data_IF_072386472215
#
_entry.id   IF_072386472215
#
_cell.length_a   1.000
_cell.length_b   1.000
_cell.length_c   1.000
_cell.angle_alpha   90.00
_cell.angle_beta   90.00
_cell.angle_gamma   90.00
#
_symmetry.space_group_name_H-M   'P 1'
#
loop_
_entity.id
_entity.type
_entity.pdbx_description
1 polymer ?
#
# COMPACT_ATOMS: atom_id res chain seq x y z
N UNK A 1 0.23 -1.69 12.21
CA UNK A 1 1.12 -1.35 13.72
C UNK A 1 1.59 -3.08 13.58
N UNK A 2 2.66 -3.10 14.48
CA UNK A 2 3.74 -4.12 14.51
C UNK A 2 3.13 -5.08 15.13
N UNK A 3 2.23 -4.85 16.27
CA UNK A 3 1.25 -5.89 17.08
C UNK A 3 0.02 -6.47 16.33
N UNK A 4 -0.04 -6.31 14.87
CA UNK A 4 -1.07 -7.60 14.42
C UNK A 4 -2.36 -7.09 14.15
N UNK A 5 -2.76 -5.71 15.16
CA UNK A 5 -3.93 -5.36 15.13
C UNK A 5 -3.95 -4.26 14.02
N UNK A 6 -4.85 -4.27 13.07
CA UNK A 6 -5.29 -3.45 11.62
C UNK A 6 -5.77 -2.36 12.05
N UNK A 7 -6.72 -1.78 13.99
CA UNK A 7 -6.99 -0.70 13.59
C UNK A 7 -6.17 0.48 13.74
N UNK A 8 -6.00 1.76 13.22
CA UNK A 8 -5.45 2.62 13.22
C UNK A 8 -6.11 3.52 13.45
N UNK A 9 -6.46 4.78 13.90
CA UNK A 9 -7.08 5.99 13.96
C UNK A 9 -6.25 7.08 13.72
N UNK A 10 -6.49 8.04 12.98
CA UNK A 10 -5.54 9.21 12.23
C UNK A 10 -5.88 10.24 13.45
N UNK A 11 -4.72 10.63 13.82
CA UNK A 11 -4.73 12.03 14.91
C UNK A 11 -4.49 13.35 13.71
N UNK A 12 -5.92 13.47 13.89
CA UNK A 12 -6.48 14.85 13.06
C UNK A 12 -5.22 16.30 13.44
N UNK A 13 -4.69 16.27 14.24
CA UNK A 13 -3.94 17.66 14.86
C UNK A 13 -2.80 17.46 14.34
N UNK A 14 -2.32 15.96 13.21
CA UNK A 14 -1.08 15.72 12.60
C UNK A 14 -1.44 15.67 11.39
N UNK A 15 -2.33 15.82 10.80
CA UNK A 15 -2.64 15.98 9.42
C UNK A 15 -2.53 17.27 8.77
N UNK A 16 -0.94 17.29 7.95
CA UNK A 16 -0.85 18.62 7.07
C UNK A 16 -0.47 18.18 5.61
N UNK A 17 -1.20 18.75 4.47
CA UNK A 17 -1.20 19.16 3.05
C UNK A 17 -0.22 20.22 2.81
N UNK A 18 0.42 19.74 1.97
CA UNK A 18 0.48 21.42 0.80
C UNK A 18 0.14 20.84 -0.66
N UNK A 19 0.13 22.20 -1.49
CA UNK A 19 0.08 21.64 -2.88
C UNK A 19 1.58 21.74 -3.22
N UNK A 20 1.27 20.75 -4.73
CA UNK A 20 2.34 21.02 -5.64
C UNK A 20 2.74 21.84 -6.19
N UNK A 21 3.97 21.85 -6.65
CA UNK A 21 4.38 23.08 -7.31
C UNK A 21 3.92 23.01 -8.53
N UNK A 22 3.50 22.52 -9.41
CA UNK A 22 2.95 21.93 -10.42
C UNK A 22 1.66 23.18 -9.88
N UNK A 23 0.86 22.22 -9.21
CA UNK A 23 -0.47 22.89 -8.54
C UNK A 23 -0.67 24.25 -8.64
N UNK A 24 0.52 24.82 -7.74
CA UNK A 24 0.56 26.55 -7.49
C UNK A 24 1.21 27.02 -8.66
N UNK A 25 1.52 26.77 -9.99
CA UNK A 25 1.75 27.15 -10.54
C UNK A 25 0.57 27.25 -11.75
N UNK A 26 0.18 26.26 -12.09
CA UNK A 26 -1.18 26.08 -12.58
C UNK A 26 -2.04 26.89 -12.22
N UNK A 27 -2.06 27.04 -10.84
CA UNK A 27 -3.35 28.32 -10.06
C UNK A 27 -3.16 29.73 -10.27
N UNK A 28 -1.89 30.16 -10.67
CA UNK A 28 -1.92 31.18 -10.97
C UNK A 28 -1.17 31.93 -12.25
N UNK A 29 -0.97 30.79 -13.28
CA UNK A 29 -1.06 30.87 -14.41
C UNK A 29 -2.14 30.23 -15.31
N UNK A 30 -3.22 30.04 -15.17
CA UNK A 30 -4.21 29.53 -15.98
C UNK A 30 -5.63 30.37 -15.63
N UNK A 31 -5.91 31.57 -16.65
CA UNK A 31 -7.60 32.16 -16.20
C UNK A 31 -9.18 30.75 -16.16
N UNK A 32 -8.29 29.82 -16.73
CA UNK A 32 -9.38 28.53 -15.93
C UNK A 32 -9.43 27.55 -14.97
N UNK A 33 -9.14 28.14 -14.00
CA UNK A 33 -8.26 26.91 -12.99
C UNK A 33 -9.32 26.30 -12.02
N UNK A 34 -9.04 24.56 -12.09
CA UNK A 34 -10.28 24.20 -11.56
C UNK A 34 -9.72 23.29 -10.57
N UNK A 35 -10.45 22.81 -9.36
CA UNK A 35 -10.40 22.66 -8.24
C UNK A 35 -9.93 21.12 -8.90
N UNK A 36 -10.29 20.41 -9.57
CA UNK A 36 -9.72 19.15 -9.83
C UNK A 36 -8.31 18.97 -10.22
N UNK A 37 -7.79 20.48 -10.37
CA UNK A 37 -6.12 19.85 -10.96
C UNK A 37 -5.20 20.30 -9.65
N UNK A 38 -5.86 20.85 -8.55
CA UNK A 38 -5.28 20.09 -7.45
C UNK A 38 -4.63 19.32 -7.33
N UNK A 39 -3.24 19.26 -7.15
CA UNK A 39 -2.76 18.03 -6.86
C UNK A 39 -1.56 18.58 -5.40
N UNK A 40 -1.72 17.48 -4.27
CA UNK A 40 -0.85 17.86 -3.28
C UNK A 40 0.25 16.77 -2.94
N UNK A 41 1.19 16.97 -1.23
CA UNK A 41 1.81 15.65 -0.82
C UNK A 41 1.00 16.10 0.58
N UNK A 42 0.97 14.93 1.33
CA UNK A 42 0.33 15.30 2.58
C UNK A 42 1.03 14.55 3.77
N UNK A 43 1.53 14.87 5.01
CA UNK A 43 1.73 13.69 5.74
C UNK A 43 0.77 13.16 6.94
N UNK A 44 0.96 12.15 7.93
CA UNK A 44 0.04 12.02 8.90
C UNK A 44 0.66 11.14 10.01
N UNK A 45 0.16 11.43 11.05
CA UNK A 45 0.07 10.47 11.73
C UNK A 45 -0.96 9.36 12.37
N UNK A 46 -1.05 8.39 12.48
CA UNK A 46 -1.85 7.43 12.73
C UNK A 46 -1.35 6.63 13.85
N UNK A 47 -2.31 6.62 14.95
CA UNK A 47 -2.54 5.77 16.04
C UNK A 47 -2.98 4.29 16.30
N UNK A 48 -2.19 3.70 16.78
CA UNK A 48 -2.90 2.11 17.05
C UNK A 48 -4.16 2.00 18.01
N UNK A 49 -5.01 1.47 17.77
CA UNK A 49 -5.88 1.30 18.96
C UNK A 49 -6.20 0.23 19.89
N UNK A 50 -4.70 -0.26 19.71
CA UNK A 50 -4.83 -1.58 20.81
C UNK A 50 -4.11 -0.73 22.17
N UNK A 51 -4.78 -0.60 23.20
CA UNK A 51 -4.20 -0.14 24.34
C UNK A 51 -3.06 -0.51 24.79
N UNK A 52 -2.68 -2.28 24.49
CA UNK A 52 -1.37 -2.57 24.51
C UNK A 52 -0.20 -2.31 23.57
N UNK A 53 -0.45 -1.56 22.59
CA UNK A 53 0.38 -1.02 21.53
C UNK A 53 0.59 0.27 21.60
N UNK A 54 -0.58 1.33 21.40
CA UNK A 54 -0.53 2.61 20.86
C UNK A 54 0.76 3.27 19.89
N UNK A 55 1.25 2.42 19.19
CA UNK A 55 2.10 2.36 18.13
C UNK A 55 1.63 4.01 17.51
N UNK A 56 2.28 4.72 17.01
CA UNK A 56 2.66 5.65 16.31
C UNK A 56 2.71 5.35 14.70
N UNK A 57 1.80 5.94 13.85
CA UNK A 57 2.85 5.26 12.62
C UNK A 57 2.32 6.28 11.47
N UNK A 58 3.72 7.04 11.19
CA UNK A 58 3.69 8.13 10.11
C UNK A 58 3.62 7.69 8.71
N UNK A 59 2.71 8.81 7.71
CA UNK A 59 2.22 7.89 6.92
C UNK A 59 2.56 9.70 5.93
N UNK A 60 2.57 9.19 4.58
CA UNK A 60 3.00 10.01 3.80
C UNK A 60 2.41 9.71 2.28
N UNK A 61 2.66 10.52 1.57
CA UNK A 61 1.87 10.44 -0.05
C UNK A 61 1.08 11.41 -1.11
N UNK A 62 0.32 11.16 -1.59
CA UNK A 62 -0.06 12.40 -2.90
C UNK A 62 -1.76 12.25 -2.37
N UNK A 63 -1.92 13.66 -2.66
CA UNK A 63 -3.38 13.90 -2.69
C UNK A 63 -4.12 14.59 -4.20
N UNK A 64 -5.21 14.68 -4.22
CA UNK A 64 -5.83 15.25 -5.49
C UNK A 64 -7.13 15.42 -4.86
N UNK A 65 -8.00 16.14 -5.99
CA UNK A 65 -9.29 16.93 -6.00
C UNK A 65 -10.05 15.73 -7.12
N UNK A 66 -11.56 15.40 -6.35
CA UNK A 66 -12.28 14.49 -7.38
C UNK A 66 -13.93 15.63 -7.19
N UNK A 67 -14.01 15.65 -8.27
CA UNK A 67 -16.03 15.94 -7.97
C UNK A 67 -16.92 14.96 -7.64
N UNK A 68 -17.43 14.18 -6.57
CA UNK A 68 -18.20 13.68 -5.84
C UNK A 68 -19.37 13.74 -5.88
N UNK A 69 -20.67 13.04 -6.47
CA UNK A 69 -22.01 13.20 -6.24
C UNK A 69 -22.28 13.21 -4.79
N UNK A 70 -23.00 13.90 -4.42
CA UNK A 70 -23.73 13.87 -2.81
C UNK A 70 -25.32 13.89 -2.93
N UNK A 71 -26.03 12.87 -2.74
CA UNK A 71 -27.42 12.74 -2.40
C UNK A 71 -28.01 13.32 -0.87
N UNK A 72 -28.27 14.65 -1.32
CA UNK A 72 -29.45 15.48 0.05
C UNK A 72 -30.63 15.08 -0.32
N UNK A 73 -30.90 14.44 0.90
CA UNK A 73 -32.76 14.36 1.07
C UNK A 73 -33.09 15.40 1.63
N UNK A 74 -34.15 16.26 1.10
CA UNK A 74 -34.68 17.12 1.85
C UNK A 74 -36.40 16.47 2.03
N UNK A 75 -37.29 16.89 2.99
CA UNK A 75 -38.49 16.52 3.55
C UNK A 75 -39.00 16.06 2.45
N UNK A 76 -39.41 16.34 0.94
CA UNK A 76 -40.30 16.05 -0.27
C UNK A 76 -39.32 15.93 -1.74
N UNK A 77 -38.15 16.12 -1.31
CA UNK A 77 -37.15 15.72 -2.94
C UNK A 77 -35.90 15.56 -2.50
N UNK A 78 -35.24 14.36 -3.49
CA UNK A 78 -34.53 14.07 -3.33
C UNK A 78 -33.03 15.23 -4.25
N UNK A 79 -32.34 15.15 -4.04
CA UNK A 79 -31.57 16.05 -5.57
C UNK A 79 -29.95 15.97 -5.46
N UNK A 80 -29.23 15.58 -6.54
CA UNK A 80 -27.78 15.09 -6.31
C UNK A 80 -26.96 16.44 -6.52
N UNK A 81 -26.24 16.96 -5.46
CA UNK A 81 -25.31 18.23 -5.85
C UNK A 81 -23.73 17.07 -5.73
N UNK A 82 -22.78 18.20 -6.19
CA UNK A 82 -21.20 17.93 -6.77
C UNK A 82 -20.58 18.69 -5.50
N UNK A 83 -19.65 17.46 -5.05
CA UNK A 83 -18.88 18.38 -4.10
C UNK A 83 -17.71 18.02 -4.40
N UNK A 84 -16.79 19.32 -4.16
CA UNK A 84 -15.46 18.51 -3.97
C UNK A 84 -14.52 17.81 -3.14
N UNK A 85 -13.76 16.74 -3.10
CA UNK A 85 -13.44 16.04 -1.70
C UNK A 85 -11.84 15.86 -2.42
N UNK A 86 -11.37 15.96 -1.32
CA UNK A 86 -9.94 15.58 -1.51
C UNK A 86 -9.63 14.13 -0.51
N UNK A 87 -9.12 13.11 -1.83
CA UNK A 87 -8.15 12.15 -1.43
C UNK A 87 -7.06 12.30 -1.55
N UNK A 88 -6.38 10.97 -0.89
CA UNK A 88 -5.65 10.70 -0.20
C UNK A 88 -4.58 9.02 -0.74
N UNK A 89 -3.59 9.37 -1.39
CA UNK A 89 -3.02 8.10 -1.91
C UNK A 89 -1.74 8.36 -1.11
N UNK A 90 -1.35 6.72 0.12
CA UNK A 90 -0.73 6.70 0.52
C UNK A 90 0.36 5.99 -0.21
N UNK A 91 1.42 6.42 0.00
CA UNK A 91 3.04 5.71 -0.67
C UNK A 91 3.56 5.53 0.62
N UNK A 92 3.82 5.80 1.71
CA UNK A 92 4.89 5.23 2.89
C UNK A 92 3.95 5.29 4.04
N UNK A 93 4.31 4.82 4.56
CA UNK A 93 4.29 3.79 6.50
C UNK A 93 5.53 3.22 7.17
N UNK A 94 5.42 4.19 8.10
CA UNK A 94 6.83 3.98 9.12
C UNK A 94 6.52 4.17 10.74
N UNK A 95 6.22 3.20 11.42
CA UNK A 95 6.73 1.76 10.80
C UNK A 95 6.29 1.08 9.47
N UNK A 96 6.63 0.43 9.39
CA UNK A 96 5.98 -0.96 7.55
C UNK A 96 4.77 -1.54 8.54
N UNK A 97 3.75 -1.09 7.61
CA UNK A 97 2.71 -1.57 7.51
C UNK A 97 2.74 -3.22 7.34
N UNK A 98 2.42 -4.53 8.12
CA UNK A 98 2.48 -5.70 8.10
C UNK A 98 1.00 -6.32 7.92
N UNK A 99 1.02 -6.56 6.24
CA UNK A 99 -0.44 -6.89 5.80
C UNK A 99 -0.71 -8.56 6.63
N UNK A 100 0.01 -8.86 7.19
CA UNK A 100 -0.41 -10.07 7.69
C UNK A 100 0.69 -10.99 8.94
N UNK A 101 0.31 -11.67 9.89
CA UNK A 101 1.49 -11.74 10.80
C UNK A 101 2.39 -13.04 10.47
N UNK A 102 3.69 -12.57 10.21
CA UNK A 102 4.38 -13.10 9.97
C UNK A 102 4.90 -14.11 11.08
N UNK A 103 4.93 -16.10 11.43
CA UNK A 103 5.10 -16.51 12.29
C UNK A 103 6.58 -16.05 12.88
N UNK A 104 6.43 -16.16 14.58
CA UNK A 104 8.13 -16.01 14.78
C UNK A 104 8.95 -17.05 14.50
N UNK A 105 8.92 -18.14 14.41
CA UNK A 105 9.48 -19.66 13.83
C UNK A 105 10.02 -19.33 12.52
N UNK A 106 9.47 -18.28 12.05
CA UNK A 106 9.76 -18.15 9.95
C UNK A 106 11.44 -17.79 9.92
N UNK A 107 11.91 -18.85 9.45
CA UNK A 107 13.03 -18.57 8.62
C UNK A 107 13.37 -16.80 8.15
N UNK A 108 15.11 -17.06 8.11
CA UNK A 108 15.18 -15.39 7.73
C UNK A 108 14.97 -15.23 6.67
N UNK A 109 15.47 -16.23 5.42
CA UNK A 109 15.30 -16.21 4.01
C UNK A 109 14.33 -16.20 3.40
N UNK A 110 13.00 -17.00 4.53
CA UNK A 110 11.94 -16.86 3.93
C UNK A 110 10.77 -15.27 4.43
N UNK A 111 11.09 -14.90 5.65
CA UNK A 111 10.60 -13.51 6.63
C UNK A 111 11.24 -12.16 5.84
N UNK A 112 12.64 -11.98 5.47
CA UNK A 112 13.30 -11.08 5.48
C UNK A 112 12.94 -10.44 3.89
N UNK A 113 12.27 -11.31 2.57
CA UNK A 113 12.04 -10.54 1.45
C UNK A 113 10.25 -10.55 1.80
N UNK A 114 10.09 -11.16 2.80
CA UNK A 114 8.31 -10.30 3.01
C UNK A 114 8.24 -8.88 3.67
N UNK A 115 9.52 -8.77 5.00
CA UNK A 115 9.20 -7.80 4.95
C UNK A 115 9.27 -6.34 4.14
N UNK A 116 10.59 -6.38 3.14
CA UNK A 116 11.02 -5.82 1.97
C UNK A 116 9.86 -5.77 1.59
N UNK A 117 8.99 -6.68 0.99
CA UNK A 117 7.63 -6.55 0.02
C UNK A 117 6.31 -5.73 1.07
N UNK A 118 6.56 -5.96 2.22
CA UNK A 118 5.94 -4.38 3.05
C UNK A 118 5.62 -3.05 3.00
N UNK A 119 7.43 -3.15 2.98
CA UNK A 119 7.72 -1.69 3.09
C UNK A 119 7.67 -1.09 1.90
N UNK A 120 7.58 -1.85 0.58
CA UNK A 120 7.35 -1.00 -0.52
C UNK A 120 6.61 -1.06 -1.57
N UNK A 121 5.42 -2.13 -0.63
CA UNK A 121 3.76 -2.43 -1.20
C UNK A 121 3.38 -1.46 -1.61
N UNK A 122 3.25 -0.45 -1.58
CA UNK A 122 2.37 0.88 -1.55
C UNK A 122 2.65 1.88 -2.97
N UNK A 123 4.62 1.63 -2.68
CA UNK A 123 5.49 3.08 -3.52
C UNK A 123 5.87 2.25 -5.13
N UNK A 124 5.84 0.69 -4.84
CA UNK A 124 5.96 -0.17 -6.16
C UNK A 124 5.67 -1.50 -5.92
N UNK A 125 4.46 -1.98 -6.76
CA UNK A 125 3.44 -3.40 -5.90
C UNK A 125 4.50 -4.47 -6.67
N UNK A 126 4.70 -3.86 -8.27
CA UNK A 126 5.52 -5.48 -8.92
C UNK A 126 6.69 -5.37 -8.12
N UNK A 127 7.49 -4.23 -7.98
CA UNK A 127 8.87 -4.73 -7.03
C UNK A 127 8.15 -5.59 -5.71
N UNK A 128 7.10 -5.36 -4.93
CA UNK A 128 6.67 -6.14 -4.01
C UNK A 128 6.46 -7.29 -4.18
N UNK A 129 5.66 -7.71 -5.66
CA UNK A 129 5.14 -9.20 -6.22
C UNK A 129 6.78 -9.59 -5.63
N UNK A 130 7.86 -9.53 -6.49
CA UNK A 130 9.14 -9.77 -6.82
C UNK A 130 9.52 -10.34 -5.54
N UNK A 131 9.27 -9.47 -4.69
CA UNK A 131 9.98 -10.09 -3.08
C UNK A 131 9.11 -11.35 -2.51
N UNK A 132 7.68 -11.01 -2.46
CA UNK A 132 6.81 -11.92 -2.75
C UNK A 132 7.38 -13.51 -3.04
N UNK A 133 7.75 -13.24 -4.37
CA UNK A 133 7.75 -14.48 -5.19
C UNK A 133 9.39 -15.40 -4.65
N UNK A 134 10.42 -14.60 -4.32
CA UNK A 134 11.70 -14.69 -3.51
C UNK A 134 11.50 -15.62 -2.25
N UNK A 135 10.31 -14.94 -1.69
CA UNK A 135 9.77 -15.81 0.09
C UNK A 135 9.49 -17.12 -0.79
N UNK A 136 8.57 -16.98 -1.41
CA UNK A 136 7.82 -18.26 -1.96
C UNK A 136 8.81 -19.03 -2.31
N UNK A 137 9.57 -19.03 -3.32
CA UNK A 137 10.68 -19.81 -4.29
C UNK A 137 11.44 -20.11 -2.85
N UNK A 138 12.11 -19.39 -1.67
CA UNK A 138 12.68 -19.85 -0.43
C UNK A 138 11.62 -20.96 0.31
N UNK A 139 11.08 -20.90 0.54
CA UNK A 139 10.06 -21.73 1.46
C UNK A 139 9.51 -22.74 0.67
N UNK A 140 9.61 -23.20 -0.56
CA UNK A 140 9.62 -24.60 -1.48
C UNK A 140 10.64 -25.37 -1.89
N UNK A 141 12.24 -24.34 -1.54
CA UNK A 141 13.37 -25.00 -1.53
C UNK A 141 13.70 -25.11 -0.25
N UNK A 142 12.94 -24.92 1.29
CA UNK A 142 13.07 -25.33 2.44
C UNK A 142 12.74 -26.51 2.59
N UNK A 143 10.99 -27.04 2.13
CA UNK A 143 10.70 -28.30 2.00
C UNK A 143 11.33 -29.24 0.62
N UNK A 144 12.51 -28.62 0.44
CA UNK A 144 13.12 -29.39 -0.99
C UNK A 144 12.79 -29.89 -1.90
N UNK A 145 11.49 -28.97 -2.20
CA UNK A 145 10.97 -28.81 -3.93
C UNK A 145 11.83 -28.55 -4.86
N UNK A 146 12.08 -29.22 -5.68
CA UNK A 146 13.54 -29.12 -6.56
C UNK A 146 13.17 -28.06 -7.01
N UNK A 147 14.40 -27.15 -7.68
CA UNK A 147 14.15 -26.34 -8.57
C UNK A 147 14.01 -26.51 -9.91
N UNK A 148 14.78 -27.56 -10.37
CA UNK A 148 14.69 -28.51 -11.59
C UNK A 148 14.02 -29.44 -11.85
N UNK A 149 14.24 -30.22 -13.04
CA UNK A 149 13.61 -31.22 -12.84
C UNK A 149 14.43 -31.94 -14.72
N UNK A 150 14.31 -33.08 -15.08
CA UNK A 150 15.13 -33.58 -15.85
C UNK A 150 14.18 -34.27 -17.30
N UNK A 151 14.15 -33.23 -18.23
CA UNK A 151 12.95 -33.71 -19.21
C UNK A 151 13.16 -34.98 -20.24
N UNK A 152 12.45 -35.49 -21.31
CA UNK A 152 12.50 -36.82 -21.93
C UNK A 152 13.89 -36.70 -22.28
N UNK A 153 14.78 -35.92 -22.85
CA UNK A 153 15.90 -35.77 -23.79
C UNK A 153 16.94 -35.33 -22.25
N UNK A 154 16.92 -35.85 -21.56
CA UNK A 154 17.87 -36.00 -20.23
C UNK A 154 18.52 -34.84 -19.88
N UNK A 155 17.82 -33.14 -20.29
CA UNK A 155 18.51 -32.20 -19.95
C UNK A 155 17.61 -31.87 -18.83
N UNK A 156 18.28 -31.02 -18.08
CA UNK A 156 17.97 -30.15 -16.58
C UNK A 156 17.23 -29.32 -17.45
N UNK A 157 16.04 -28.86 -16.85
CA UNK A 157 15.20 -27.72 -16.97
C UNK A 157 14.85 -27.31 -16.06
N UNK A 158 14.59 -26.13 -15.66
CA UNK A 158 14.46 -24.91 -14.73
C UNK A 158 13.04 -25.22 -14.72
N UNK A 159 12.02 -25.38 -13.11
CA UNK A 159 10.62 -25.77 -13.37
C UNK A 159 10.82 -23.94 -12.85
N UNK A 160 9.52 -23.49 -13.40
CA UNK A 160 8.17 -22.55 -12.89
C UNK A 160 7.89 -22.27 -11.96
N UNK A 161 7.85 -21.30 -10.94
CA UNK A 161 6.82 -21.13 -9.75
C UNK A 161 5.73 -22.38 -9.10
N UNK A 162 4.91 -21.67 -10.62
CA UNK A 162 3.50 -22.90 -10.27
C UNK A 162 3.75 -24.24 -10.58
N UNK A 163 4.81 -24.73 -11.52
CA UNK A 163 4.74 -26.16 -11.52
C UNK A 163 5.74 -26.58 -9.98
N UNK A 164 6.38 -26.07 -9.35
CA UNK A 164 6.79 -26.12 -8.04
C UNK A 164 5.81 -25.97 -6.43
N UNK A 165 5.08 -25.39 -7.33
CA UNK A 165 3.53 -24.92 -5.95
C UNK A 165 2.60 -26.06 -5.67
N UNK A 166 2.31 -26.54 -7.39
CA UNK A 166 1.84 -27.95 -7.72
C UNK A 166 2.19 -29.58 -7.37
N UNK A 167 3.55 -29.62 -6.42
CA UNK A 167 3.84 -30.54 -6.11
C UNK A 167 4.18 -30.69 -4.89
#
# INVERSE_FOLDING_TARGET
>A
PTCGNFSLQLDKSKFHTSDSSSSRKMMKEESYWEEEWISSIYTAIFVCQNSNCEEHVVSSGTGFVSQEPVFTQDDRYTYTTTEYVCFYNPKFFQPTLHFFKIPDNCPEEIRNPLLEAFSITLLSPSSAANKVRVSIENLLTKFSIPKTTTNKKKKRVRLNLDTRIEK
#
